data_IF_069823200145
#
_entry.id   IF_069823200145
#
_cell.length_a   1.000
_cell.length_b   1.000
_cell.length_c   1.000
_cell.angle_alpha   90.00
_cell.angle_beta   90.00
_cell.angle_gamma   90.00
#
_symmetry.space_group_name_H-M   'P 1'
#
loop_
_entity.id
_entity.type
_entity.pdbx_description
1 polymer ?
#
# COMPACT_ATOMS: atom_id res chain seq x y z
N UNK A 1 -4.48 18.15 59.03
CA UNK A 1 -5.75 17.94 57.89
C UNK A 1 -5.46 18.22 56.61
N UNK A 2 -5.28 17.48 55.84
CA UNK A 2 -5.70 17.09 54.17
C UNK A 2 -5.98 16.07 54.09
N UNK A 3 -7.57 15.75 53.80
CA UNK A 3 -8.63 15.09 53.22
C UNK A 3 -7.92 14.05 51.48
N UNK A 4 -7.77 13.31 52.07
CA UNK A 4 -7.45 12.68 50.42
C UNK A 4 -8.85 12.09 49.82
N UNK A 5 -8.87 13.15 48.68
CA UNK A 5 -10.01 13.12 47.74
C UNK A 5 -10.23 11.29 47.66
N UNK A 6 -11.08 10.85 47.43
CA UNK A 6 -11.70 9.28 47.02
C UNK A 6 -11.88 9.72 45.28
N UNK A 7 -10.85 9.38 44.19
CA UNK A 7 -10.59 9.66 43.14
C UNK A 7 -11.94 7.94 42.48
N UNK A 8 -12.62 8.53 41.79
CA UNK A 8 -13.74 8.21 40.98
C UNK A 8 -12.93 7.27 39.65
N UNK A 9 -12.53 6.07 39.82
CA UNK A 9 -12.27 5.39 38.76
C UNK A 9 -13.19 5.07 37.94
N UNK A 10 -13.96 6.15 37.08
CA UNK A 10 -14.98 5.23 36.37
C UNK A 10 -14.25 4.56 34.97
N UNK A 11 -14.23 3.37 34.92
CA UNK A 11 -12.98 2.47 33.41
C UNK A 11 -14.36 3.25 32.57
N UNK A 12 -14.20 4.00 31.41
CA UNK A 12 -14.80 3.99 30.12
C UNK A 12 -14.79 3.21 29.29
N UNK A 13 -16.12 2.48 29.05
CA UNK A 13 -16.62 1.87 27.79
C UNK A 13 -16.78 2.48 26.75
N UNK A 14 -16.00 2.55 25.86
CA UNK A 14 -16.53 3.27 24.65
C UNK A 14 -17.60 2.83 23.68
N UNK A 15 -18.58 3.40 23.41
CA UNK A 15 -19.75 3.16 22.93
C UNK A 15 -19.71 2.97 21.13
N UNK A 16 -20.16 1.73 20.71
CA UNK A 16 -20.69 1.72 19.19
C UNK A 16 -22.32 2.55 18.97
N UNK A 17 -22.40 3.77 19.27
CA UNK A 17 -23.26 4.22 18.54
C UNK A 17 -24.55 3.81 18.03
N UNK A 18 -25.94 3.58 18.92
CA UNK A 18 -27.31 3.12 18.80
C UNK A 18 -28.26 2.94 19.53
N UNK A 19 -29.13 4.20 19.49
CA UNK A 19 -30.36 4.58 20.19
C UNK A 19 -30.84 4.02 21.69
N UNK A 20 -30.80 4.21 22.32
CA UNK A 20 -32.11 4.28 22.98
C UNK A 20 -31.92 2.86 24.30
N UNK A 21 -30.83 3.23 25.70
CA UNK A 21 -31.66 2.41 26.44
C UNK A 21 -31.28 2.87 27.76
N UNK A 22 -31.51 3.32 28.64
CA UNK A 22 -31.36 3.63 30.16
C UNK A 22 -30.30 2.73 30.75
N UNK A 23 -28.87 3.19 31.13
CA UNK A 23 -27.97 2.42 31.72
C UNK A 23 -28.17 2.83 33.06
N UNK A 24 -28.55 1.62 33.87
CA UNK A 24 -28.81 1.08 35.33
C UNK A 24 -27.48 1.23 35.84
N UNK A 25 -26.80 2.38 36.09
CA UNK A 25 -25.40 1.66 37.02
C UNK A 25 -25.67 1.12 38.51
N UNK A 26 -25.00 -0.40 38.44
CA UNK A 26 -25.26 -1.26 39.34
C UNK A 26 -24.02 -0.29 40.13
N UNK A 27 -23.90 -0.25 41.55
CA UNK A 27 -23.26 0.28 42.31
C UNK A 27 -22.21 -1.05 43.05
N UNK A 28 -21.44 -1.62 42.16
CA UNK A 28 -20.97 -2.84 42.78
C UNK A 28 -19.91 -2.68 44.01
N UNK A 29 -19.69 -3.57 44.89
CA UNK A 29 -18.86 -3.48 45.80
C UNK A 29 -17.33 -3.18 45.13
N UNK A 30 -16.13 -2.30 46.32
CA UNK A 30 -14.95 -2.73 45.93
C UNK A 30 -14.21 -4.25 45.69
N UNK A 31 -14.92 -4.89 46.41
CA UNK A 31 -14.36 -6.69 46.23
C UNK A 31 -15.00 -6.73 44.82
N UNK A 32 -16.15 -6.91 44.37
CA UNK A 32 -16.68 -7.38 43.05
C UNK A 32 -15.75 -6.58 42.01
N UNK A 33 -15.86 -5.31 42.06
CA UNK A 33 -14.83 -4.62 40.80
C UNK A 33 -13.37 -4.97 40.92
N UNK A 34 -12.71 -5.27 42.28
CA UNK A 34 -11.66 -6.09 42.00
C UNK A 34 -11.52 -7.10 41.56
N UNK A 35 -12.57 -8.61 41.79
CA UNK A 35 -13.00 -9.73 41.16
C UNK A 35 -12.95 -9.29 39.70
N UNK A 36 -14.27 -8.60 39.16
CA UNK A 36 -14.26 -8.22 37.72
C UNK A 36 -12.71 -8.15 37.19
N UNK A 37 -12.09 -7.33 37.53
CA UNK A 37 -10.80 -6.74 37.14
C UNK A 37 -9.90 -7.61 36.95
N UNK A 38 -9.92 -8.80 37.80
CA UNK A 38 -8.98 -9.96 38.06
C UNK A 38 -9.32 -11.02 37.00
N UNK A 39 -10.03 -10.95 36.77
CA UNK A 39 -11.04 -12.18 35.59
C UNK A 39 -11.11 -11.70 34.30
N UNK A 40 -11.53 -10.47 33.86
CA UNK A 40 -11.18 -9.63 32.92
C UNK A 40 -9.34 -10.13 32.34
N UNK A 41 -8.51 -9.82 33.30
CA UNK A 41 -7.52 -9.76 33.06
C UNK A 41 -6.92 -11.26 32.48
N UNK A 42 -7.61 -12.18 33.43
CA UNK A 42 -7.37 -14.18 33.25
C UNK A 42 -7.84 -13.93 31.84
N UNK A 43 -8.74 -13.10 31.61
CA UNK A 43 -9.38 -13.44 30.04
C UNK A 43 -8.23 -13.67 29.11
N UNK A 44 -8.06 -11.90 29.31
CA UNK A 44 -7.26 -11.54 28.28
C UNK A 44 -5.65 -11.60 28.32
N UNK A 45 -5.51 -12.90 29.10
CA UNK A 45 -3.96 -13.34 29.52
C UNK A 45 -4.28 -14.74 28.61
N UNK A 46 -5.56 -15.33 28.71
CA UNK A 46 -5.79 -16.42 28.11
C UNK A 46 -5.60 -16.34 26.75
N UNK A 47 -6.51 -15.33 26.36
CA UNK A 47 -6.68 -14.62 24.67
C UNK A 47 -5.44 -14.97 24.26
N UNK A 48 -4.18 -13.76 24.93
CA UNK A 48 -2.93 -13.25 24.58
C UNK A 48 -2.16 -14.88 24.64
N UNK A 49 -2.52 -15.91 25.48
CA UNK A 49 -1.13 -16.98 24.92
C UNK A 49 -2.10 -17.81 24.16
N UNK A 50 -2.69 -18.09 24.09
CA UNK A 50 -3.81 -18.60 22.68
C UNK A 50 -3.00 -17.88 21.58
N UNK A 51 -2.46 -17.16 21.26
CA UNK A 51 -2.17 -16.49 20.19
C UNK A 51 -0.43 -16.58 19.82
N UNK A 52 0.06 -17.36 21.14
CA UNK A 52 1.29 -18.02 20.71
C UNK A 52 1.61 -18.79 19.82
N UNK A 53 3.04 -18.69 19.06
CA UNK A 53 3.10 -19.17 17.63
C UNK A 53 3.62 -20.37 18.81
N UNK A 54 3.57 -22.05 17.96
CA UNK A 54 3.90 -23.27 18.62
C UNK A 54 5.06 -23.31 18.68
N UNK A 55 5.90 -24.37 19.24
CA UNK A 55 7.28 -24.80 19.62
C UNK A 55 7.77 -24.78 18.74
N UNK A 56 8.14 -24.95 17.80
CA UNK A 56 8.83 -25.01 16.40
C UNK A 56 8.32 -23.97 15.12
N UNK A 57 7.92 -23.02 15.76
CA UNK A 57 8.10 -22.06 14.69
C UNK A 57 9.03 -20.88 15.16
N UNK A 58 9.95 -20.83 14.04
CA UNK A 58 11.42 -20.36 13.56
C UNK A 58 10.40 -19.04 12.65
N UNK A 59 10.88 -17.88 13.01
CA UNK A 59 10.94 -16.55 12.20
C UNK A 59 11.90 -16.91 10.72
N UNK A 60 11.03 -17.01 9.51
CA UNK A 60 12.03 -17.01 8.48
C UNK A 60 12.96 -15.77 8.47
N UNK A 61 12.88 -15.06 8.81
CA UNK A 61 13.86 -13.61 8.72
C UNK A 61 14.86 -13.82 9.66
N UNK A 62 14.90 -14.63 11.14
CA UNK A 62 15.86 -14.64 11.73
C UNK A 62 16.73 -15.81 11.34
N UNK A 63 15.90 -17.12 10.57
CA UNK A 63 16.78 -18.34 10.19
C UNK A 63 17.63 -17.48 9.36
N UNK A 64 16.74 -17.30 8.26
CA UNK A 64 18.03 -16.58 7.28
C UNK A 64 18.85 -15.50 7.70
N UNK A 65 18.92 -14.53 9.05
CA UNK A 65 20.16 -14.17 9.32
C UNK A 65 20.68 -14.73 9.95
N UNK A 66 20.45 -15.91 10.79
CA UNK A 66 21.18 -16.65 11.13
C UNK A 66 22.36 -17.77 10.05
N UNK A 67 21.48 -17.94 9.47
CA UNK A 67 22.26 -18.84 7.77
C UNK A 67 23.23 -17.48 7.48
N UNK A 68 22.83 -16.34 7.05
CA UNK A 68 23.71 -15.47 6.54
C UNK A 68 24.99 -15.43 7.71
N UNK A 69 24.68 -15.03 8.56
CA UNK A 69 25.73 -15.10 9.58
C UNK A 69 26.78 -15.69 9.18
N UNK A 70 26.15 -17.46 9.70
CA UNK A 70 26.81 -18.78 9.17
C UNK A 70 27.98 -18.93 8.22
N UNK A 71 27.32 -18.37 7.25
CA UNK A 71 27.99 -17.79 5.68
C UNK A 71 28.92 -17.35 5.43
N UNK A 72 28.97 -16.05 6.48
CA UNK A 72 29.51 -14.71 6.08
C UNK A 72 30.72 -14.51 7.64
N UNK A 73 30.35 -15.77 8.57
CA UNK A 73 30.96 -15.58 9.44
C UNK A 73 33.00 -15.92 9.21
N UNK A 74 33.55 -15.52 9.26
CA UNK A 74 35.41 -15.95 8.99
C UNK A 74 36.09 -15.11 8.44
N UNK A 75 36.90 -15.75 7.58
CA UNK A 75 38.35 -14.85 7.62
C UNK A 75 37.77 -14.62 5.94
N UNK A 76 37.72 -13.70 5.43
CA UNK A 76 37.66 -13.11 4.10
C UNK A 76 38.89 -12.84 3.37
N UNK A 77 39.30 -13.65 2.49
CA UNK A 77 40.30 -13.30 1.67
C UNK A 77 40.13 -12.52 0.77
N UNK A 78 41.52 -11.04 0.52
CA UNK A 78 41.42 -10.26 -0.47
C UNK A 78 41.04 -11.12 -1.95
N UNK A 79 40.33 -10.68 -2.52
CA UNK A 79 40.33 -11.29 -4.17
C UNK A 79 41.74 -11.06 -4.40
N UNK A 80 42.40 -10.81 -4.67
CA UNK A 80 44.21 -10.40 -5.08
C UNK A 80 44.89 -11.59 -4.12
N UNK A 81 44.30 -11.98 -3.13
CA UNK A 81 44.99 -12.90 -2.59
C UNK A 81 45.34 -14.26 -3.50
N UNK A 82 46.32 -15.08 -3.49
CA UNK A 82 46.91 -16.43 -4.13
C UNK A 82 45.83 -17.41 -3.42
N UNK A 83 45.57 -16.80 -2.31
CA UNK A 83 44.47 -18.32 -1.24
C UNK A 83 43.05 -18.22 -1.68
N UNK A 84 42.79 -16.94 -2.59
CA UNK A 84 41.43 -16.38 -2.70
C UNK A 84 40.51 -17.82 -3.53
N UNK A 85 39.54 -18.25 -3.24
CA UNK A 85 38.94 -19.50 -4.25
C UNK A 85 37.40 -18.95 -3.70
N UNK A 86 36.59 -18.95 -4.88
CA UNK A 86 35.07 -18.80 -4.86
C UNK A 86 34.42 -19.63 -4.63
N UNK A 87 33.68 -19.50 -3.42
CA UNK A 87 32.62 -20.68 -3.19
C UNK A 87 31.80 -21.05 -4.29
N UNK A 88 31.46 -22.46 -3.99
CA UNK A 88 30.69 -22.73 -5.34
C UNK A 88 28.76 -21.96 -5.50
N UNK A 89 28.65 -21.59 -4.29
CA UNK A 89 27.63 -21.40 -4.34
C UNK A 89 27.62 -19.82 -4.85
N UNK A 90 28.58 -18.72 -4.81
CA UNK A 90 28.98 -17.57 -5.73
C UNK A 90 30.15 -18.05 -6.64
N UNK A 91 30.09 -18.83 -7.24
CA UNK A 91 30.87 -18.91 -8.45
C UNK A 91 29.74 -19.23 -9.52
N UNK A 92 29.81 -18.13 -10.47
CA UNK A 92 28.66 -18.08 -11.32
C UNK A 92 29.07 -19.17 -12.72
N UNK A 93 28.15 -19.94 -12.75
CA UNK A 93 27.81 -21.00 -13.84
C UNK A 93 27.53 -19.83 -15.39
N UNK A 94 27.82 -20.47 -16.48
CA UNK A 94 27.16 -19.75 -17.79
C UNK A 94 25.57 -20.33 -17.64
N UNK A 95 24.82 -21.04 -17.05
CA UNK A 95 23.27 -21.24 -16.50
C UNK A 95 23.01 -20.26 -15.76
N UNK A 96 23.38 -19.75 -14.72
CA UNK A 96 23.23 -18.97 -14.14
C UNK A 96 23.09 -17.69 -14.83
N UNK A 97 24.17 -17.02 -15.49
CA UNK A 97 24.27 -16.23 -15.96
C UNK A 97 23.56 -16.02 -17.19
N UNK A 98 22.61 -16.97 -17.75
CA UNK A 98 21.94 -17.20 -19.19
C UNK A 98 20.65 -17.03 -17.66
N UNK A 99 19.84 -17.46 -16.93
CA UNK A 99 19.01 -17.17 -16.50
C UNK A 99 18.95 -15.48 -16.12
N UNK A 100 19.81 -14.82 -14.87
CA UNK A 100 19.59 -13.51 -15.57
C UNK A 100 19.36 -12.42 -16.56
N UNK A 101 20.24 -13.11 -17.48
CA UNK A 101 19.58 -12.22 -18.86
C UNK A 101 18.40 -12.68 -19.43
N UNK A 102 17.67 -13.61 -19.47
CA UNK A 102 16.49 -13.77 -19.45
C UNK A 102 15.42 -12.95 -18.73
N UNK A 103 15.71 -12.93 -17.27
CA UNK A 103 14.99 -11.94 -16.47
C UNK A 103 15.09 -10.39 -16.83
N UNK A 104 16.44 -10.19 -17.27
CA UNK A 104 16.40 -8.80 -17.49
C UNK A 104 15.69 -8.35 -18.64
N UNK A 105 15.65 -9.94 -20.13
CA UNK A 105 15.09 -9.23 -21.27
C UNK A 105 13.22 -9.46 -20.91
N UNK A 106 12.75 -9.88 -20.02
CA UNK A 106 11.38 -9.98 -19.23
C UNK A 106 10.80 -8.58 -18.90
N UNK A 107 12.14 -8.13 -18.11
CA UNK A 107 11.95 -6.64 -17.65
C UNK A 107 12.00 -5.59 -18.38
N UNK A 108 12.64 -5.70 -19.53
CA UNK A 108 12.69 -4.99 -20.66
C UNK A 108 11.30 -4.66 -21.19
N UNK A 109 11.22 -6.07 -21.50
CA UNK A 109 9.77 -5.84 -22.49
C UNK A 109 8.73 -5.82 -21.99
N UNK A 110 8.69 -5.83 -20.27
CA UNK A 110 7.38 -5.43 -19.01
C UNK A 110 7.41 -3.99 -18.95
N UNK A 111 8.64 -3.52 -19.33
CA UNK A 111 9.04 -2.24 -18.77
C UNK A 111 8.13 -1.43 -20.49
N UNK A 112 8.37 -1.66 -21.56
CA UNK A 112 8.29 -1.23 -22.82
C UNK A 112 6.71 -1.26 -23.05
N UNK A 113 6.40 -3.06 -22.47
CA UNK A 113 4.92 -3.03 -22.59
C UNK A 113 3.38 -1.98 -21.91
N UNK A 114 4.01 -1.83 -20.61
CA UNK A 114 3.77 -0.67 -19.48
C UNK A 114 3.86 0.55 -20.05
N UNK A 115 4.43 1.20 -20.51
CA UNK A 115 5.22 2.32 -20.94
C UNK A 115 4.11 2.43 -22.48
N UNK A 116 3.96 1.22 -23.61
CA UNK A 116 3.02 1.57 -24.04
C UNK A 116 1.57 1.84 -24.63
N UNK A 117 1.01 0.99 -22.95
CA UNK A 117 -0.13 0.78 -22.84
C UNK A 117 -0.06 2.45 -21.83
N UNK A 118 0.41 2.86 -21.08
CA UNK A 118 -0.30 4.03 -20.89
C UNK A 118 -0.01 4.98 -21.99
N UNK A 119 0.76 5.31 -22.76
CA UNK A 119 1.05 6.42 -23.76
C UNK A 119 -0.60 6.12 -24.79
N UNK A 120 -1.01 4.65 -25.20
CA UNK A 120 -2.45 4.40 -25.42
C UNK A 120 -3.68 4.87 -24.47
N UNK A 121 -3.16 4.66 -23.58
CA UNK A 121 -4.34 4.95 -22.76
C UNK A 121 -4.36 6.83 -22.47
N UNK A 122 -3.15 7.66 -22.54
CA UNK A 122 -3.56 9.06 -22.22
C UNK A 122 -3.81 9.41 -23.38
N UNK A 123 -4.15 8.78 -25.12
CA UNK A 123 -4.30 8.92 -26.25
C UNK A 123 -5.98 8.72 -26.52
N UNK A 124 -6.22 7.64 -26.08
CA UNK A 124 -7.52 7.43 -25.86
C UNK A 124 -8.29 8.56 -25.28
N UNK A 125 -7.78 8.64 -23.78
CA UNK A 125 -8.31 10.21 -22.75
C UNK A 125 -8.47 11.12 -23.93
N UNK A 126 -7.23 11.27 -24.70
CA UNK A 126 -7.42 13.02 -25.22
C UNK A 126 -8.36 12.92 -26.68
N UNK A 127 -8.19 11.52 -27.41
CA UNK A 127 -9.14 11.35 -28.03
C UNK A 127 -10.90 11.78 -27.65
N UNK A 128 -11.35 10.98 -26.45
CA UNK A 128 -12.73 11.25 -25.83
C UNK A 128 -12.76 13.02 -25.22
N UNK A 129 -11.60 13.26 -25.06
CA UNK A 129 -11.35 14.97 -24.55
C UNK A 129 -12.10 15.89 -26.13
N UNK A 130 -11.10 15.63 -26.71
CA UNK A 130 -11.36 16.07 -27.70
C UNK A 130 -13.05 16.08 -28.53
N UNK A 131 -13.31 14.88 -28.72
CA UNK A 131 -15.03 14.67 -28.67
C UNK A 131 -15.69 15.36 -27.81
N UNK A 132 -15.55 15.40 -26.97
CA UNK A 132 -16.52 16.39 -25.89
C UNK A 132 -16.39 17.76 -25.85
N UNK A 133 -14.77 18.24 -26.62
CA UNK A 133 -14.94 19.82 -26.52
C UNK A 133 -15.79 19.87 -27.73
N UNK A 134 -16.08 18.84 -29.27
CA UNK A 134 -16.17 19.27 -30.52
C UNK A 134 -17.86 19.51 -30.40
N UNK A 135 -18.57 18.64 -29.18
CA UNK A 135 -20.31 19.06 -29.15
C UNK A 135 -20.46 20.29 -28.34
N UNK A 136 -19.41 20.47 -27.45
CA UNK A 136 -20.09 21.64 -26.51
C UNK A 136 -19.45 22.72 -27.74
N UNK A 137 -18.69 22.99 -28.24
CA UNK A 137 -18.63 23.65 -29.33
C UNK A 137 -19.96 24.05 -30.26
N UNK A 138 -20.17 23.20 -30.62
CA UNK A 138 -21.37 22.65 -31.67
C UNK A 138 -22.46 23.02 -30.68
N UNK A 139 -23.04 22.71 -29.64
CA UNK A 139 -23.90 23.25 -29.20
C UNK A 139 -23.91 25.10 -28.72
N UNK A 140 -22.37 25.34 -28.43
CA UNK A 140 -22.16 27.14 -28.17
C UNK A 140 -23.00 27.28 -29.88
N UNK A 141 -22.07 27.16 -30.22
CA UNK A 141 -22.51 27.50 -32.14
C UNK A 141 -23.92 27.73 -32.37
N UNK A 142 -24.98 26.57 -31.70
CA UNK A 142 -26.00 26.37 -32.45
C UNK A 142 -26.95 27.59 -31.19
N UNK A 143 -26.50 27.83 -30.11
CA UNK A 143 -26.97 28.97 -28.82
C UNK A 143 -26.51 30.30 -29.85
N UNK A 144 -25.26 30.75 -30.10
CA UNK A 144 -25.05 31.77 -30.54
C UNK A 144 -25.53 32.15 -31.67
N UNK A 145 -26.03 30.97 -32.74
CA UNK A 145 -26.88 31.51 -33.81
C UNK A 145 -28.24 32.36 -33.21
N UNK A 146 -28.55 32.07 -32.08
CA UNK A 146 -29.89 32.70 -31.40
C UNK A 146 -29.28 34.27 -31.19
N UNK A 147 -28.33 34.52 -30.97
CA UNK A 147 -28.13 35.62 -30.81
C UNK A 147 -27.95 36.75 -32.07
N UNK A 148 -28.07 38.09 -31.99
CA UNK A 148 -27.74 39.20 -32.69
C UNK A 148 -26.13 39.06 -32.81
N UNK A 149 -25.46 39.73 -34.32
CA UNK A 149 -23.88 39.59 -34.43
C UNK A 149 -23.03 40.23 -33.80
N UNK A 150 -23.79 41.26 -32.83
CA UNK A 150 -22.81 42.42 -32.17
C UNK A 150 -22.99 41.79 -30.69
N UNK A 151 -23.50 40.92 -30.42
CA UNK A 151 -23.16 39.71 -29.35
C UNK A 151 -22.46 38.90 -29.25
N UNK A 152 -21.91 38.58 -30.09
CA UNK A 152 -20.77 37.17 -30.74
C UNK A 152 -19.98 37.24 -29.95
N UNK A 153 -19.35 36.64 -29.24
CA UNK A 153 -17.94 36.18 -28.76
C UNK A 153 -16.84 35.12 -29.87
N UNK A 154 -15.77 35.19 -30.06
CA UNK A 154 -15.23 34.10 -31.12
C UNK A 154 -15.10 32.79 -30.03
N UNK A 155 -15.32 31.56 -31.37
CA UNK A 155 -15.25 30.35 -30.94
C UNK A 155 -13.96 29.60 -30.20
N UNK A 156 -13.54 28.98 -29.28
CA UNK A 156 -12.84 28.17 -29.02
C UNK A 156 -12.09 27.23 -30.00
N UNK A 157 -10.83 27.57 -30.40
CA UNK A 157 -10.34 26.35 -31.09
C UNK A 157 -10.10 25.03 -30.71
N UNK A 158 -10.76 23.88 -31.64
CA UNK A 158 -10.02 22.62 -31.06
C UNK A 158 -9.17 22.11 -31.50
N UNK A 159 -9.02 21.37 -30.48
CA UNK A 159 -7.51 20.31 -30.31
C UNK A 159 -7.62 19.63 -31.36
N UNK A 160 -6.63 19.06 -32.30
CA UNK A 160 -6.24 18.11 -33.36
C UNK A 160 -5.32 16.64 -32.46
N UNK A 161 -5.14 16.07 -33.39
CA UNK A 161 -4.79 14.92 -32.86
C UNK A 161 -3.08 15.14 -34.18
N UNK A 162 -2.30 15.08 -33.56
CA UNK A 162 -0.96 14.78 -34.40
C UNK A 162 -1.50 13.68 -35.44
N UNK A 163 -0.49 13.42 -36.52
CA UNK A 163 -0.22 12.41 -37.37
C UNK A 163 0.92 11.31 -37.03
N UNK A 164 1.38 11.97 -36.18
CA UNK A 164 2.66 10.66 -35.56
C UNK A 164 1.48 10.26 -34.26
N UNK A 165 0.72 10.97 -33.88
CA UNK A 165 -0.68 10.06 -32.79
C UNK A 165 -1.49 9.01 -33.66
N UNK A 166 -1.20 8.52 -34.29
CA UNK A 166 -1.95 7.76 -35.25
C UNK A 166 -1.08 6.57 -35.71
N UNK A 167 -1.27 5.61 -35.15
CA UNK A 167 -0.69 4.03 -35.86
C UNK A 167 -1.00 3.98 -37.23
N UNK A 168 0.23 3.64 -38.14
CA UNK A 168 -0.50 3.25 -39.84
C UNK A 168 -1.18 1.81 -39.06
#
# INVERSE_FOLDING_TARGET
MRRKTRGQDTLALETLKGKGSIVESVDLSKSEIRRQKKEKRRREWEEFNQTKPGAGYEDPEEVSAISKAKSEMGDYKLKTSSDYVVSDQQRMSTEKKRRELLICRNNIFDAKRKYNDKLMALRDYKIEMIKKITLLVNELKSAQRHLPPSLRKPLPTIPTLKPEEVPE
#
